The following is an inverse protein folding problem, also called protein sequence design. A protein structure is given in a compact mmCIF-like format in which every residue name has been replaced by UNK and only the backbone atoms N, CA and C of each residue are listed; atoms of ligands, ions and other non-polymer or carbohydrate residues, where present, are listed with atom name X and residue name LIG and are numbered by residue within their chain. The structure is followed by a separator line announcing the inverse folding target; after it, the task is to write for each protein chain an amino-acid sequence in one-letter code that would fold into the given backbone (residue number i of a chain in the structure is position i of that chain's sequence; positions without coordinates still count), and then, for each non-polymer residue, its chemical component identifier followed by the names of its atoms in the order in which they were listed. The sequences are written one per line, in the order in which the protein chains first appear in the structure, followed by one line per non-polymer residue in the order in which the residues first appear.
data_IF_048154548266
#
_entry.id   IF_048154548266
#
_cell.length_a   1.000
_cell.length_b   1.000
_cell.length_c   1.000
_cell.angle_alpha   90.00
_cell.angle_beta   90.00
_cell.angle_gamma   90.00
#
_symmetry.space_group_name_H-M   'P 1'
#
loop_
_entity.id
_entity.type
_entity.pdbx_description
1 polymer ?
#
# COMPACT_ATOMS: atom_id res chain seq x y z
N UNK A 1 25.41 13.68 -11.35
CA UNK A 1 25.88 13.72 -9.60
C UNK A 1 26.48 14.87 -9.33
N UNK A 2 26.49 14.73 -8.03
CA UNK A 2 27.22 16.14 -7.30
C UNK A 2 27.78 15.62 -5.96
N UNK A 3 29.17 15.69 -5.62
CA UNK A 3 29.89 15.12 -4.70
C UNK A 3 29.68 15.63 -3.58
N UNK A 4 29.41 16.75 -3.26
CA UNK A 4 28.82 17.51 -1.62
C UNK A 4 27.83 17.73 -1.74
N UNK A 5 26.60 17.37 -2.10
CA UNK A 5 25.08 17.84 -2.16
C UNK A 5 24.16 17.28 -0.97
N UNK A 6 23.69 18.59 -0.45
CA UNK A 6 22.94 18.25 0.86
C UNK A 6 21.90 17.23 1.14
N UNK A 7 21.39 16.28 -0.12
CA UNK A 7 20.45 15.61 0.16
C UNK A 7 21.14 14.14 -0.82
N UNK A 8 20.20 13.36 -0.62
CA UNK A 8 20.84 11.70 -1.36
C UNK A 8 20.82 12.44 -2.61
N UNK A 9 19.02 12.45 -3.09
CA UNK A 9 19.10 13.08 -4.66
C UNK A 9 18.03 13.99 -4.82
N UNK A 10 17.92 14.42 -5.70
CA UNK A 10 16.89 15.18 -6.26
C UNK A 10 16.26 15.26 -7.77
N UNK A 11 14.59 14.33 -7.66
CA UNK A 11 14.19 14.54 -8.56
C UNK A 11 13.68 15.33 -9.44
N UNK A 12 14.03 16.74 -9.73
CA UNK A 12 13.91 17.55 -10.56
C UNK A 12 13.47 17.13 -12.34
N UNK A 13 12.78 17.76 -12.76
CA UNK A 13 12.43 17.04 -13.92
C UNK A 13 13.03 17.10 -15.42
N UNK A 14 13.68 15.88 -15.67
CA UNK A 14 14.43 16.12 -16.82
C UNK A 14 15.72 15.89 -16.45
N UNK A 15 16.13 16.38 -15.32
CA UNK A 15 17.44 16.30 -14.80
C UNK A 15 17.22 16.06 -13.24
N UNK A 16 17.59 14.82 -13.65
CA UNK A 16 17.69 14.22 -11.80
C UNK A 16 19.10 13.89 -11.09
N UNK A 17 19.44 14.64 -9.40
CA UNK A 17 20.40 15.02 -9.03
C UNK A 17 20.79 13.50 -7.96
N UNK A 18 21.94 13.46 -8.36
CA UNK A 18 22.27 12.47 -6.90
C UNK A 18 23.51 12.98 -6.07
N UNK A 19 23.61 12.43 -5.11
CA UNK A 19 25.00 12.25 -4.31
C UNK A 19 25.80 11.04 -4.94
N UNK A 20 26.89 11.45 -4.78
CA UNK A 20 27.66 11.24 -6.00
C UNK A 20 27.94 9.27 -4.80
N UNK A 21 27.92 9.56 -3.61
CA UNK A 21 28.12 8.55 -2.65
C UNK A 21 27.47 7.74 -2.53
N UNK A 22 25.62 8.18 -2.46
CA UNK A 22 24.33 7.69 -3.00
C UNK A 22 24.54 6.68 -4.13
N UNK A 23 25.36 6.80 -4.79
CA UNK A 23 24.70 6.17 -6.61
C UNK A 23 25.78 5.51 -7.23
N UNK A 24 27.12 6.02 -6.96
CA UNK A 24 28.25 5.59 -7.07
C UNK A 24 28.25 3.73 -6.92
N UNK A 25 28.30 2.56 -7.44
CA UNK A 25 28.86 1.38 -7.67
C UNK A 25 29.78 0.65 -7.99
N UNK A 26 30.18 0.31 -7.51
CA UNK A 26 31.86 -1.12 -7.72
C UNK A 26 31.72 -2.02 -7.62
N UNK A 27 31.39 -2.93 -8.55
CA UNK A 27 31.17 -4.36 -8.47
C UNK A 27 32.50 -5.04 -7.87
N UNK A 28 33.49 -4.27 -8.02
CA UNK A 28 34.75 -5.13 -7.32
C UNK A 28 34.86 -5.11 -6.10
N UNK A 29 34.60 -3.77 -5.44
CA UNK A 29 34.72 -3.13 -4.34
C UNK A 29 33.39 -3.29 -3.06
N UNK A 30 32.35 -3.03 -3.74
CA UNK A 30 30.93 -2.50 -3.12
C UNK A 30 30.15 -4.35 -2.72
N UNK A 31 29.53 -4.37 -1.35
CA UNK A 31 28.97 -5.35 -1.49
C UNK A 31 27.35 -5.45 -1.82
N UNK A 32 26.72 -6.80 -2.23
CA UNK A 32 25.87 -6.98 -3.05
C UNK A 32 24.60 -6.29 -2.58
N UNK A 33 24.52 -5.59 -1.82
CA UNK A 33 23.53 -4.72 -1.02
C UNK A 33 23.49 -3.29 -1.73
N UNK A 34 24.70 -2.77 -1.55
CA UNK A 34 24.92 -1.36 -1.79
C UNK A 34 24.01 -1.57 -3.57
N UNK A 35 24.18 -2.16 -4.75
CA UNK A 35 24.22 -2.24 -5.52
C UNK A 35 22.16 -2.32 -5.85
N UNK A 36 21.95 -2.86 -4.84
CA UNK A 36 20.21 -2.81 -4.35
C UNK A 36 19.48 -1.34 -4.00
N UNK A 37 20.59 -0.87 -3.02
CA UNK A 37 20.75 0.58 -2.66
C UNK A 37 20.35 1.78 -3.61
N UNK A 38 21.70 1.60 -4.40
CA UNK A 38 21.73 2.34 -5.88
C UNK A 38 20.56 2.27 -6.33
N UNK A 39 20.13 0.87 -7.39
CA UNK A 39 19.10 0.58 -7.72
C UNK A 39 17.91 1.46 -7.60
N UNK A 40 17.95 0.98 -6.10
CA UNK A 40 16.14 1.86 -5.36
C UNK A 40 16.49 3.15 -5.42
N UNK A 41 17.41 3.88 -5.18
CA UNK A 41 16.91 5.65 -4.95
C UNK A 41 17.15 5.87 -7.09
N UNK A 42 17.88 5.21 -7.94
CA UNK A 42 17.58 5.42 -9.04
C UNK A 42 15.66 4.86 -9.75
N UNK A 43 15.09 4.04 -9.38
CA UNK A 43 14.09 3.91 -9.58
C UNK A 43 13.09 4.63 -8.57
N UNK A 44 13.58 5.22 -7.10
CA UNK A 44 12.74 6.27 -6.72
C UNK A 44 12.72 7.75 -7.37
N UNK A 45 13.90 8.15 -7.99
CA UNK A 45 13.72 9.51 -8.56
C UNK A 45 13.27 9.11 -10.09
N UNK A 46 13.37 7.91 -10.96
CA UNK A 46 12.42 7.87 -11.98
C UNK A 46 10.71 7.84 -11.66
N UNK A 47 10.34 7.56 -10.60
CA UNK A 47 9.18 7.28 -10.07
C UNK A 47 8.76 8.50 -10.17
N UNK A 48 9.59 9.40 -9.12
CA UNK A 48 9.25 11.26 -9.15
C UNK A 48 8.94 12.10 -10.63
N UNK A 49 9.52 11.56 -11.90
CA UNK A 49 9.29 11.84 -12.78
C UNK A 49 7.66 12.10 -12.92
N UNK A 50 7.22 11.11 -13.11
CA UNK A 50 5.52 10.83 -12.85
C UNK A 50 4.48 11.59 -11.60
N UNK A 51 5.44 10.68 -10.51
CA UNK A 51 4.80 11.15 -9.52
C UNK A 51 5.21 12.52 -8.76
N UNK A 52 4.89 13.80 -8.84
CA UNK A 52 5.40 15.06 -8.25
C UNK A 52 5.93 16.08 -9.74
N UNK A 53 6.09 15.74 -10.73
CA UNK A 53 6.55 16.42 -11.41
C UNK A 53 5.58 16.28 -12.92
N UNK A 54 5.08 15.13 -13.42
CA UNK A 54 4.11 15.15 -14.30
C UNK A 54 2.67 15.37 -13.77
N UNK A 55 2.39 14.56 -12.63
CA UNK A 55 1.03 15.55 -11.75
C UNK A 55 2.05 15.78 -10.28
N UNK A 56 0.94 16.66 -9.80
CA UNK A 56 1.86 17.09 -8.26
C UNK A 56 0.52 17.48 -7.50
N UNK A 57 0.66 17.32 -6.49
CA UNK A 57 -0.26 17.33 -5.25
C UNK A 57 -0.42 18.73 -5.09
N UNK A 58 -1.92 19.21 -5.23
CA UNK A 58 -2.62 20.76 -5.24
C UNK A 58 -2.12 21.47 -3.77
N UNK A 59 -1.20 20.73 -2.96
CA UNK A 59 -1.20 21.41 -1.36
C UNK A 59 -0.42 20.15 -1.07
N UNK A 60 0.61 20.79 0.06
CA UNK A 60 1.91 19.75 0.78
C UNK A 60 1.22 18.86 1.72
N UNK A 61 -0.06 18.90 2.13
CA UNK A 61 -1.08 18.25 2.90
C UNK A 61 -1.00 17.03 2.61
N UNK A 62 -1.00 16.80 1.10
CA UNK A 62 -0.92 15.24 0.08
C UNK A 62 0.01 14.97 -0.33
N UNK A 63 1.37 15.27 0.17
CA UNK A 63 2.72 15.14 -0.19
C UNK A 63 2.74 13.59 -0.65
N UNK A 64 2.15 12.86 0.35
CA UNK A 64 2.26 11.34 -0.14
C UNK A 64 1.47 10.73 -1.11
N UNK A 65 1.11 11.68 -2.01
CA UNK A 65 0.70 11.25 -3.30
C UNK A 65 2.23 11.52 -4.29
N UNK A 66 3.08 11.97 -3.99
CA UNK A 66 4.55 12.05 -4.47
C UNK A 66 5.41 11.29 -3.67
N UNK A 67 5.48 10.96 -2.49
CA UNK A 67 6.65 10.19 -1.81
C UNK A 67 5.91 8.63 -1.82
N UNK A 68 4.39 9.22 -1.08
CA UNK A 68 4.15 7.46 -1.20
C UNK A 68 4.32 6.71 -2.54
N UNK A 69 3.88 7.68 -3.37
CA UNK A 69 4.17 6.76 -4.64
C UNK A 69 5.78 6.26 -4.92
N UNK A 70 6.52 7.18 -4.90
CA UNK A 70 7.75 7.07 -5.67
C UNK A 70 8.64 5.87 -4.57
N UNK A 71 8.12 5.76 -3.53
CA UNK A 71 8.69 4.49 -2.51
C UNK A 71 7.98 3.09 -3.48
N UNK A 72 6.69 3.18 -2.95
CA UNK A 72 5.66 2.14 -3.63
C UNK A 72 6.29 1.98 -5.11
N UNK A 73 6.31 2.53 -5.93
CA UNK A 73 7.37 2.33 -7.34
C UNK A 73 8.50 1.77 -7.19
N UNK A 74 9.31 2.42 -6.71
CA UNK A 74 10.46 1.89 -6.41
C UNK A 74 10.55 0.48 -5.70
N UNK A 75 10.24 0.08 -4.92
CA UNK A 75 9.86 -1.10 -4.96
C UNK A 75 9.40 -2.03 -5.73
N UNK A 76 8.53 -1.53 -6.46
CA UNK A 76 7.77 -2.18 -8.28
C UNK A 76 8.50 -2.33 -8.85
N UNK A 77 9.06 -1.78 -9.26
CA UNK A 77 10.11 -1.56 -10.45
C UNK A 77 11.25 -2.47 -10.52
N UNK A 78 11.84 -2.31 -8.95
CA UNK A 78 12.87 -3.63 -9.00
C UNK A 78 12.45 -5.18 -8.84
N UNK A 79 11.66 -5.37 -8.37
CA UNK A 79 10.90 -6.61 -8.33
C UNK A 79 10.20 -6.69 -9.49
N UNK A 80 9.99 -6.24 -10.39
CA UNK A 80 9.57 -6.37 -12.17
C UNK A 80 10.86 -6.46 -12.71
N UNK A 81 11.73 -5.68 -12.53
CA UNK A 81 13.13 -5.63 -13.50
C UNK A 81 13.80 -7.12 -13.45
N UNK A 82 13.99 -7.72 -14.60
CA UNK A 82 14.27 -8.95 -14.81
C UNK A 82 15.84 -9.01 -15.13
N UNK A 83 16.41 -8.06 -15.14
CA UNK A 83 17.92 -7.89 -15.68
C UNK A 83 18.52 -7.36 -14.13
N UNK A 84 19.38 -8.53 -13.72
CA UNK A 84 20.16 -7.62 -12.66
C UNK A 84 19.57 -7.96 -11.11
N UNK A 85 17.97 -8.06 -11.33
CA UNK A 85 17.61 -8.21 -10.07
C UNK A 85 16.27 -9.06 -10.04
N UNK A 86 16.51 -9.84 -11.03
CA UNK A 86 15.67 -11.18 -11.23
C UNK A 86 15.05 -11.58 -9.58
N UNK A 87 16.51 -11.76 -8.39
CA UNK A 87 16.11 -12.38 -7.56
C UNK A 87 16.04 -11.41 -6.38
N UNK A 88 15.72 -10.39 -6.62
CA UNK A 88 15.35 -8.91 -5.46
C UNK A 88 14.92 -9.12 -4.22
N UNK A 89 13.43 -10.21 -4.81
CA UNK A 89 12.43 -9.46 -3.89
C UNK A 89 12.09 -8.72 -3.14
N UNK A 90 11.81 -7.55 -3.92
CA UNK A 90 11.73 -5.73 -3.90
C UNK A 90 10.63 -6.22 -2.90
N UNK A 91 9.68 -5.96 -3.20
CA UNK A 91 8.34 -6.72 -2.55
C UNK A 91 7.90 -7.14 -1.09
N UNK A 92 8.86 -8.15 -1.49
CA UNK A 92 8.99 -9.37 0.30
C UNK A 92 10.00 -7.80 0.89
N UNK A 93 11.28 -7.71 0.47
CA UNK A 93 11.69 -6.62 1.76
C UNK A 93 11.19 -5.57 2.05
N UNK A 94 9.92 -4.73 1.37
CA UNK A 94 9.43 -3.93 1.13
C UNK A 94 8.24 -4.30 2.40
N UNK A 95 7.70 -5.28 2.62
CA UNK A 95 6.93 -6.09 3.91
C UNK A 95 7.27 -6.02 4.66
N UNK A 96 8.90 -6.50 4.87
CA UNK A 96 9.65 -6.92 6.23
C UNK A 96 10.07 -5.58 6.64
N UNK A 97 10.54 -4.38 5.43
CA UNK A 97 11.46 -3.36 5.57
C UNK A 97 9.70 -2.17 6.08
N UNK A 98 9.43 -1.45 5.23
CA UNK A 98 8.51 -0.51 5.21
C UNK A 98 7.44 -0.81 6.02
N UNK A 99 6.25 -1.91 5.52
CA UNK A 99 5.55 -2.12 6.03
C UNK A 99 5.28 -2.46 7.66
N UNK A 100 5.80 -3.48 8.20
CA UNK A 100 6.26 -3.72 9.23
C UNK A 100 6.81 -2.75 10.56
N UNK A 101 7.44 -1.71 9.89
CA UNK A 101 8.08 -0.37 10.46
C UNK A 101 7.00 0.32 10.64
N UNK A 102 5.66 0.71 10.14
CA UNK A 102 5.01 1.86 9.75
C UNK A 102 3.99 0.57 11.13
N UNK A 103 3.61 -0.43 10.76
CA UNK A 103 3.01 -1.10 11.99
C UNK A 103 3.49 -0.61 13.51
N UNK A 104 4.96 -1.17 13.43
CA UNK A 104 5.36 -0.63 14.54
C UNK A 104 5.19 0.40 15.54
N UNK A 105 5.23 1.40 14.61
CA UNK A 105 5.45 2.97 14.80
C UNK A 105 3.64 3.66 14.73
N UNK A 106 2.87 2.72 13.97
CA UNK A 106 0.95 3.45 13.70
C UNK A 106 0.89 2.93 15.09
N UNK A 107 0.85 2.72 16.00
CA UNK A 107 0.82 2.70 17.66
C UNK A 107 -0.12 3.89 18.82
N UNK A 108 -0.07 5.04 17.35
CA UNK A 108 -0.03 6.05 18.39
C UNK A 108 0.52 6.94 17.84
N UNK A 109 2.10 6.91 17.40
CA UNK A 109 3.24 7.73 17.23
C UNK A 109 3.05 8.18 15.81
N UNK A 110 2.56 7.61 14.49
CA UNK A 110 2.18 7.99 13.18
C UNK A 110 0.68 8.46 13.14
N UNK A 111 0.64 9.28 12.57
CA UNK A 111 -0.63 10.34 12.11
C UNK A 111 -1.53 9.74 10.74
N UNK A 112 -2.59 10.55 10.88
CA UNK A 112 -2.82 10.44 9.15
C UNK A 112 -1.33 10.49 7.82
N UNK A 113 -1.62 10.03 6.61
CA UNK A 113 -0.80 10.44 6.31
C UNK A 113 -0.72 11.45 4.98
N UNK A 114 -2.33 12.24 5.36
CA UNK A 114 -2.78 13.31 4.87
C UNK A 114 -2.26 14.61 5.71
N UNK A 115 -1.27 15.65 5.72
CA UNK A 115 -0.55 15.69 6.39
C UNK A 115 -1.45 16.75 7.17
N UNK A 116 -0.95 17.38 8.54
CA UNK A 116 -2.01 18.80 9.16
C UNK A 116 -0.82 19.64 9.15
N UNK A 117 -0.67 20.57 8.53
CA UNK A 117 0.16 21.47 8.55
C UNK A 117 -0.12 22.76 9.44
N UNK A 118 -1.01 23.00 10.38
CA UNK A 118 -1.31 23.92 11.11
C UNK A 118 0.05 24.39 12.44
N UNK A 119 0.70 23.25 12.64
CA UNK A 119 1.52 23.45 13.83
C UNK A 119 2.66 24.59 12.83
N UNK A 120 3.52 25.36 13.65
CA UNK A 120 4.79 25.94 13.85
C UNK A 120 6.37 25.02 13.25
N UNK A 121 6.11 23.58 12.91
CA UNK A 121 7.07 22.97 12.15
C UNK A 121 7.25 23.18 10.98
N UNK A 122 8.86 23.28 10.86
CA UNK A 122 9.13 23.76 8.92
C UNK A 122 8.34 22.81 8.30
N UNK A 123 8.24 23.01 6.77
CA UNK A 123 7.44 21.97 6.19
C UNK A 123 8.35 21.26 5.96
N UNK A 124 10.17 21.67 5.82
CA UNK A 124 10.57 20.48 5.61
C UNK A 124 10.33 18.90 6.51
N UNK A 125 10.64 19.47 7.57
CA UNK A 125 10.43 18.26 8.29
C UNK A 125 9.65 17.27 8.59
N UNK A 126 8.34 18.46 8.54
CA UNK A 126 6.87 18.05 7.79
C UNK A 126 6.71 16.57 6.28
N UNK A 127 7.88 16.98 5.58
CA UNK A 127 7.54 16.01 4.32
C UNK A 127 7.96 14.53 4.42
N UNK A 128 9.53 14.35 5.57
CA UNK A 128 10.10 13.47 5.48
C UNK A 128 9.81 12.50 6.84
N UNK A 129 8.74 12.58 6.85
CA UNK A 129 7.96 11.59 7.66
C UNK A 129 7.37 10.41 7.38
N UNK A 130 7.38 9.49 9.40
CA UNK A 130 7.32 7.90 8.55
C UNK A 130 6.00 7.65 8.07
N UNK A 131 5.01 8.80 8.06
CA UNK A 131 2.99 8.42 7.64
C UNK A 131 3.54 8.36 5.87
N UNK A 132 4.63 9.48 5.36
CA UNK A 132 4.67 9.95 4.17
C UNK A 132 5.18 8.53 3.03
N UNK A 133 6.47 8.33 4.04
CA UNK A 133 7.71 6.80 3.12
C UNK A 133 7.23 5.55 3.67
N UNK A 134 6.46 5.46 5.00
CA UNK A 134 6.61 4.19 5.25
C UNK A 134 4.70 3.34 5.25
N UNK A 135 3.78 4.09 5.56
CA UNK A 135 2.55 4.13 5.65
C UNK A 135 1.67 3.96 4.54
N UNK A 136 1.44 5.24 3.63
CA UNK A 136 1.03 5.46 2.75
C UNK A 136 1.75 4.89 0.93
N UNK A 137 2.97 4.41 1.26
CA UNK A 137 3.25 3.41 0.30
C UNK A 137 2.36 2.57 0.38
N UNK A 138 2.41 1.46 2.07
CA UNK A 138 1.87 0.49 2.16
C UNK A 138 0.35 0.10 1.87
N UNK A 139 -0.32 1.24 2.08
CA UNK A 139 -1.33 2.16 1.98
C UNK A 139 -1.76 1.58 0.25
N UNK A 140 -0.83 2.18 -0.53
CA UNK A 140 -1.04 2.08 -1.99
C UNK A 140 -0.74 0.58 -3.12
N UNK A 141 0.23 -0.15 -1.54
CA UNK A 141 0.24 -1.71 -1.96
C UNK A 141 -1.04 -2.51 -2.37
N UNK A 142 -1.90 -2.06 -1.25
CA UNK A 142 -2.79 -2.77 -0.32
C UNK A 142 -3.92 -2.60 -1.28
N UNK A 143 -4.09 -0.99 -1.60
CA UNK A 143 -5.41 -1.22 -2.82
C UNK A 143 -5.04 -1.62 -4.02
N UNK A 144 -3.45 -1.78 -4.53
CA UNK A 144 -2.97 -2.44 -6.22
C UNK A 144 -3.60 -3.73 -5.78
N UNK A 145 -3.32 -4.91 -4.66
CA UNK A 145 -4.01 -5.97 -4.55
C UNK A 145 -5.64 -5.87 -4.47
N UNK A 146 -5.74 -5.38 -3.62
CA UNK A 146 -7.46 -4.87 -3.25
C UNK A 146 -8.43 -5.12 -4.90
N UNK A 147 -7.84 -4.15 -5.81
CA UNK A 147 -8.31 -3.88 -7.13
C UNK A 147 -7.65 -4.96 -8.35
N UNK A 148 -6.63 -5.25 -7.78
CA UNK A 148 -5.72 -6.21 -8.54
C UNK A 148 -4.70 -5.78 -9.80
N UNK A 149 -3.99 -6.07 -10.25
CA UNK A 149 -2.76 -5.67 -11.23
C UNK A 149 -2.82 -4.61 -12.48
N UNK A 150 -4.24 -5.20 -13.18
CA UNK A 150 -5.09 -4.58 -14.64
C UNK A 150 -5.41 -3.08 -14.06
N UNK A 151 -6.21 -3.38 -13.66
CA UNK A 151 -7.21 -2.12 -12.74
C UNK A 151 -6.27 -1.42 -11.85
N UNK A 152 -5.76 -1.35 -11.25
CA UNK A 152 -4.54 -0.49 -10.85
C UNK A 152 -4.14 -0.05 -11.44
N UNK A 153 -3.16 -0.61 -12.95
CA UNK A 153 -2.56 0.04 -13.80
C UNK A 153 -3.28 0.93 -14.75
N UNK A 154 -4.42 0.53 -14.97
CA UNK A 154 -5.70 1.07 -16.13
C UNK A 154 -5.47 2.48 -15.25
N UNK A 155 -6.25 2.11 -14.01
CA UNK A 155 -6.83 3.62 -12.92
C UNK A 155 -5.24 4.50 -13.14
N UNK A 156 -4.03 3.88 -13.14
CA UNK A 156 -2.96 5.02 -13.44
C UNK A 156 -2.58 5.47 -14.00
N UNK A 157 -3.10 4.86 -15.45
CA UNK A 157 -3.01 5.35 -16.70
C UNK A 157 -3.95 6.41 -17.55
N UNK A 158 -5.43 6.28 -16.73
CA UNK A 158 -6.38 6.91 -17.04
C UNK A 158 -6.13 8.34 -15.54
N UNK A 159 -5.65 8.10 -14.83
CA UNK A 159 -5.26 8.96 -13.89
C UNK A 159 -4.56 9.99 -14.41
N UNK A 160 -3.47 9.62 -14.79
CA UNK A 160 -2.17 10.41 -16.04
C UNK A 160 -2.80 11.49 -17.21
N UNK A 161 -3.63 10.69 -18.17
CA UNK A 161 -4.22 10.80 -19.33
C UNK A 161 -5.10 12.68 -18.91
N UNK A 162 -6.11 12.35 -17.48
CA UNK A 162 -7.05 13.41 -17.04
C UNK A 162 -6.35 14.49 -16.65
N UNK A 163 -5.08 14.17 -15.64
CA UNK A 163 -4.26 15.22 -14.82
C UNK A 163 -3.07 15.63 -15.48
N UNK A 164 -2.49 14.96 -16.48
CA UNK A 164 -1.12 15.51 -16.97
C UNK A 164 -1.23 17.36 -17.10
N UNK A 165 -0.03 17.35 -16.47
CA UNK A 165 0.38 19.12 -15.93
C UNK A 165 -0.44 19.59 -15.19
N UNK A 166 -1.68 19.04 -14.47
CA UNK A 166 -2.03 19.99 -13.64
C UNK A 166 -1.76 18.88 -11.85
N UNK A 167 -2.58 20.03 -11.04
CA UNK A 167 -2.19 20.00 -10.05
C UNK A 167 -3.73 18.94 -9.15
N UNK A 168 -3.21 17.73 -8.34
CA UNK A 168 -4.01 16.80 -8.00
C UNK A 168 -4.89 16.44 -6.44
N UNK A 169 -5.76 16.16 -6.22
CA UNK A 169 -6.00 15.71 -5.47
C UNK A 169 -6.30 13.81 -4.94
N UNK A 170 -6.34 13.43 -3.59
CA UNK A 170 -6.78 12.15 -3.29
C UNK A 170 -7.75 11.52 -4.24
N UNK A 171 -8.68 12.69 -4.53
CA UNK A 171 -10.08 11.90 -4.57
C UNK A 171 -10.04 12.37 -6.61
N UNK A 172 -9.06 12.76 -7.08
CA UNK A 172 -8.73 12.37 -8.25
C UNK A 172 -8.31 10.70 -9.03
N UNK A 173 -6.97 10.67 -8.27
CA UNK A 173 -6.72 9.31 -8.18
C UNK A 173 -7.50 8.28 -7.99
N UNK A 174 -8.79 8.61 -7.16
CA UNK A 174 -9.57 7.62 -6.19
C UNK A 174 -10.44 7.23 -7.36
N UNK A 175 -11.21 8.66 -8.63
CA UNK A 175 -12.16 8.52 -9.60
C UNK A 175 -10.92 7.77 -10.82
N UNK A 176 -10.09 7.96 -11.04
CA UNK A 176 -8.99 6.96 -11.72
C UNK A 176 -9.19 5.82 -11.87
N UNK A 177 -8.76 5.59 -10.53
CA UNK A 177 -8.90 3.97 -10.23
C UNK A 177 -10.45 3.33 -10.62
N UNK A 178 -11.46 3.61 -9.77
CA UNK A 178 -13.18 3.51 -9.56
C UNK A 178 -13.38 3.31 -11.16
N UNK A 179 -13.07 4.14 -12.08
CA UNK A 179 -13.34 4.71 -13.75
C UNK A 179 -12.48 3.55 -13.95
N UNK A 180 -11.43 3.03 -13.43
CA UNK A 180 -11.12 1.80 -14.43
C UNK A 180 -11.90 0.65 -13.83
N UNK A 181 -11.93 0.26 -12.42
CA UNK A 181 -13.02 -1.35 -11.95
C UNK A 181 -14.27 -0.93 -12.80
N UNK A 182 -14.75 0.09 -12.95
CA UNK A 182 -16.59 0.27 -13.46
C UNK A 182 -16.60 -0.71 -15.12
N UNK A 183 -14.98 -0.61 -15.65
CA UNK A 183 -15.09 -0.86 -16.78
C UNK A 183 -15.93 -2.55 -17.23
N UNK A 184 -16.88 -2.47 -18.17
CA UNK A 184 -17.47 -4.03 -18.84
C UNK A 184 -16.42 -4.77 -19.32
N UNK A 185 -15.38 -4.68 -19.82
CA UNK A 185 -14.07 -5.33 -19.87
C UNK A 185 -13.65 -6.69 -18.66
N UNK A 186 -13.64 -5.65 -17.36
CA UNK A 186 -13.85 -6.31 -15.85
C UNK A 186 -14.91 -7.85 -15.91
N UNK A 187 -14.35 -8.63 -15.67
CA UNK A 187 -15.55 -9.39 -15.62
C UNK A 187 -16.44 -9.00 -14.19
N UNK A 188 -17.86 -8.66 -13.67
CA UNK A 188 -18.17 -8.58 -12.47
C UNK A 188 -17.39 -8.83 -11.23
N UNK A 189 -16.35 -8.05 -10.78
CA UNK A 189 -15.32 -8.71 -9.87
C UNK A 189 -16.42 -8.98 -8.54
N UNK A 190 -16.06 -9.60 -7.52
CA UNK A 190 -16.86 -9.98 -6.01
C UNK A 190 -17.26 -8.78 -5.49
N UNK A 191 -16.90 -7.21 -6.05
CA UNK A 191 -17.12 -6.01 -5.31
C UNK A 191 -18.42 -5.20 -5.89
N UNK A 192 -18.48 -5.48 -7.21
CA UNK A 192 -19.68 -5.24 -8.26
C UNK A 192 -20.91 -5.63 -7.03
N UNK A 193 -20.78 -6.67 -6.97
CA UNK A 193 -22.02 -6.97 -5.56
C UNK A 193 -22.38 -6.68 -4.26
N UNK A 194 -21.05 -6.04 -3.87
CA UNK A 194 -21.04 -5.08 -2.59
C UNK A 194 -21.23 -3.78 -2.86
N UNK A 195 -21.16 -3.23 -3.49
CA UNK A 195 -21.21 -1.43 -4.00
C UNK A 195 -20.54 -0.76 -3.10
N UNK A 196 -19.23 -1.12 -3.21
CA UNK A 196 -17.81 -0.49 -2.62
C UNK A 196 -17.33 0.62 -2.93
N UNK A 197 -17.23 2.22 -2.88
CA UNK A 197 -16.34 2.90 -3.43
C UNK A 197 -15.13 3.03 -2.95
N UNK A 198 -14.33 3.18 -3.97
CA UNK A 198 -12.73 3.16 -3.64
C UNK A 198 -12.38 4.62 -2.63
N UNK A 199 -13.53 5.20 -3.14
CA UNK A 199 -12.97 6.67 -1.99
C UNK A 199 -13.16 6.19 -0.56
N UNK A 200 -14.29 5.88 -0.60
CA UNK A 200 -14.95 5.80 0.86
C UNK A 200 -13.93 4.70 1.81
N UNK A 201 -13.41 3.93 1.27
CA UNK A 201 -12.45 2.39 1.62
C UNK A 201 -11.21 3.65 1.88
N UNK A 202 -10.59 4.00 0.82
CA UNK A 202 -9.47 4.61 1.17
C UNK A 202 -9.42 6.16 1.80
N UNK A 203 -10.18 6.64 2.32
CA UNK A 203 -10.13 8.07 2.76
C UNK A 203 -10.20 7.47 4.36
N UNK A 204 -10.99 6.47 4.69
CA UNK A 204 -10.68 6.20 5.90
C UNK A 204 -8.99 5.56 6.62
N UNK A 205 -8.13 4.84 5.44
CA UNK A 205 -6.81 4.39 5.42
C UNK A 205 -6.12 5.70 5.66
N UNK A 206 -6.52 7.21 5.37
CA UNK A 206 -5.47 7.80 4.80
C UNK A 206 -5.40 9.36 6.06
N UNK A 207 -6.74 9.07 6.27
CA UNK A 207 -7.05 10.29 7.62
C UNK A 207 -6.99 9.59 8.82
N UNK A 208 -6.82 8.23 9.09
CA UNK A 208 -6.80 7.78 9.95
C UNK A 208 -5.25 7.21 11.07
N UNK A 209 -4.89 7.53 12.22
CA UNK A 209 -3.89 7.19 12.72
C UNK A 209 -4.22 5.77 13.17
N UNK A 210 -3.11 4.80 13.32
CA UNK A 210 -3.11 3.73 14.00
C UNK A 210 -3.94 2.57 12.63
N UNK A 211 -3.83 1.34 13.28
CA UNK A 211 -4.34 0.14 11.47
C UNK A 211 -5.39 -0.74 12.82
N UNK A 212 -6.03 -1.34 12.28
CA UNK A 212 -6.84 -2.68 12.75
C UNK A 212 -6.11 -3.84 12.93
N UNK A 213 -6.29 -4.65 13.74
CA UNK A 213 -5.69 -6.01 14.24
C UNK A 213 -7.55 -6.71 13.78
N UNK A 214 -7.26 -7.43 13.52
CA UNK A 214 -8.00 -8.89 12.72
C UNK A 214 -8.23 -10.37 13.65
N UNK A 215 -9.67 -10.22 14.59
CA UNK A 215 -9.84 -11.22 15.39
C UNK A 215 -10.58 -12.09 14.50
N UNK A 216 -9.82 -13.55 14.28
CA UNK A 216 -10.71 -14.43 13.76
C UNK A 216 -10.70 -15.64 14.99
N UNK A 217 -11.99 -15.82 14.15
CA UNK A 217 -12.61 -16.97 15.17
C UNK A 217 -13.48 -18.39 14.43
N UNK A 218 -12.66 -19.29 14.66
CA UNK A 218 -13.17 -20.71 13.92
C UNK A 218 -14.44 -21.08 14.81
N UNK A 219 -15.73 -21.51 14.31
CA UNK A 219 -16.69 -22.77 14.92
C UNK A 219 -16.71 -23.66 14.76
N UNK A 220 -16.46 -24.26 14.96
CA UNK A 220 -16.59 -25.65 14.71
C UNK A 220 -18.20 -26.37 14.82
N UNK A 221 -18.96 -26.76 13.38
CA UNK A 221 -20.49 -27.95 13.82
C UNK A 221 -19.76 -28.57 13.55
N UNK A 222 -20.19 -30.06 13.75
CA UNK A 222 -20.25 -31.40 13.78
C UNK A 222 -21.45 -31.58 13.33
N UNK A 223 -22.43 -31.35 11.86
CA UNK A 223 -23.85 -32.27 12.02
C UNK A 223 -22.89 -33.04 11.23
N UNK A 224 -24.08 -34.54 11.13
CA UNK A 224 -23.67 -36.03 11.27
C UNK A 224 -23.70 -36.34 9.47
N UNK A 225 -22.99 -35.65 8.95
CA UNK A 225 -22.53 -35.68 7.38
C UNK A 225 -21.75 -34.80 6.39
N UNK A 226 -21.79 -33.39 7.17
CA UNK A 226 -20.46 -32.72 6.73
C UNK A 226 -19.48 -32.01 7.62
N UNK A 227 -18.45 -32.03 7.30
CA UNK A 227 -17.62 -30.77 8.27
C UNK A 227 -17.97 -29.15 7.72
N UNK A 228 -18.66 -28.64 8.62
CA UNK A 228 -19.34 -27.54 8.62
C UNK A 228 -18.38 -26.15 10.05
N UNK A 229 -17.62 -25.32 9.10
CA UNK A 229 -17.56 -24.48 10.18
C UNK A 229 -17.77 -23.53 9.56
N UNK A 230 -18.04 -22.19 10.65
CA UNK A 230 -18.08 -20.84 10.62
C UNK A 230 -17.02 -20.09 10.76
N UNK A 231 -16.52 -19.34 9.57
CA UNK A 231 -14.91 -18.51 10.14
C UNK A 231 -15.81 -17.08 10.43
N UNK A 232 -15.39 -16.54 11.29
CA UNK A 232 -16.11 -15.35 12.01
C UNK A 232 -14.62 -14.44 12.57
N UNK A 233 -14.93 -12.98 11.89
CA UNK A 233 -13.89 -12.10 11.82
C UNK A 233 -14.21 -10.91 11.99
N UNK A 234 -13.88 -10.09 12.77
CA UNK A 234 -14.11 -8.80 13.65
C UNK A 234 -12.33 -8.21 13.40
N UNK A 235 -12.76 -6.68 13.97
CA UNK A 235 -12.05 -5.91 14.01
C UNK A 235 -11.63 -4.68 15.06
N UNK A 236 -10.37 -5.01 15.72
CA UNK A 236 -10.57 -3.77 16.57
C UNK A 236 -9.25 -2.46 16.35
N UNK A 237 -9.12 -1.65 17.13
CA UNK A 237 -8.13 -0.97 16.94
C UNK A 237 -7.11 -1.02 17.44
N UNK A 238 -5.82 -1.13 16.96
CA UNK A 238 -4.65 -1.72 17.71
C UNK A 238 -4.03 -0.33 18.81
N UNK A 239 -4.05 -0.39 19.68
CA UNK A 239 -3.96 0.17 20.67
C UNK A 239 -5.07 0.94 21.49
N UNK A 240 -6.71 1.04 20.98
CA UNK A 240 -7.15 2.08 21.08
C UNK A 240 -7.21 2.58 22.23
N UNK A 241 -8.26 3.62 22.57
CA UNK A 241 -8.39 4.57 23.92
C UNK A 241 -9.44 5.23 23.82
N UNK A 242 -10.12 5.46 24.82
CA UNK A 242 -11.23 6.09 25.41
C UNK A 242 -11.88 7.41 23.80
N UNK A 243 -10.68 8.28 23.09
CA UNK A 243 -10.91 9.10 22.89
C UNK A 243 -11.23 8.39 20.82
N UNK A 244 -10.19 7.11 20.88
CA UNK A 244 -9.78 6.71 19.57
C UNK A 244 -9.91 5.54 19.31
N UNK A 245 -11.49 5.08 18.83
CA UNK A 245 -11.36 3.47 18.22
C UNK A 245 -11.85 3.71 16.76
N UNK A 246 -11.27 4.14 16.16
CA UNK A 246 -11.10 3.80 14.66
C UNK A 246 -11.53 2.06 14.16
N UNK A 247 -12.20 2.07 13.00
CA UNK A 247 -12.55 1.42 12.57
C UNK A 247 -12.38 1.90 10.44
N UNK A 248 -12.63 0.12 9.91
CA UNK A 248 -11.61 0.58 8.49
C UNK A 248 -12.63 -0.27 7.60
N UNK A 249 -12.45 -0.17 6.42
CA UNK A 249 -13.03 -1.06 5.22
C UNK A 249 -11.92 -2.48 4.96
N UNK A 250 -11.61 -3.22 5.62
CA UNK A 250 -10.93 -4.15 5.49
C UNK A 250 -10.96 -5.18 4.38
N UNK A 251 -9.68 -5.27 3.07
CA UNK A 251 -10.43 -6.02 2.16
C UNK A 251 -9.25 -7.54 2.87
N UNK A 252 -10.54 -8.28 2.87
CA UNK A 252 -10.10 -9.52 3.54
C UNK A 252 -9.80 -10.91 2.69
N UNK A 253 -8.76 -11.73 2.56
CA UNK A 253 -8.12 -12.55 1.50
C UNK A 253 -7.39 -13.92 2.41
N UNK A 254 -8.14 -15.27 2.20
CA UNK A 254 -7.74 -16.17 2.90
C UNK A 254 -7.49 -17.38 2.35
N UNK A 255 -6.73 -18.33 2.72
CA UNK A 255 -6.66 -19.48 2.44
C UNK A 255 -7.10 -20.42 3.38
N UNK A 256 -6.97 -21.86 2.89
CA UNK A 256 -7.09 -22.92 3.87
C UNK A 256 -6.18 -23.84 3.54
N UNK A 257 -6.22 -25.04 4.55
CA UNK A 257 -5.63 -26.06 4.54
C UNK A 257 -5.72 -26.89 3.46
N UNK A 258 -7.47 -26.94 2.60
CA UNK A 258 -7.88 -27.48 1.27
C UNK A 258 -7.96 -27.10 0.52
N UNK A 259 -7.37 -25.91 0.21
CA UNK A 259 -7.05 -24.89 -1.17
C UNK A 259 -6.07 -24.08 -0.77
N UNK A 260 -4.59 -24.63 -0.87
CA UNK A 260 -3.40 -23.68 -0.70
C UNK A 260 -3.04 -22.87 -1.39
N UNK A 261 -3.23 -22.15 -1.65
CA UNK A 261 -3.29 -20.91 -2.31
C UNK A 261 -3.17 -19.48 -2.03
N UNK A 262 -1.66 -19.10 -1.85
CA UNK A 262 -0.97 -17.79 -1.04
C UNK A 262 -0.99 -17.09 -2.50
N UNK A 263 -0.83 -17.15 -3.52
CA UNK A 263 -0.92 -16.35 -4.42
C UNK A 263 -1.78 -15.17 -4.82
N UNK A 264 -3.08 -16.37 -4.84
CA UNK A 264 -4.12 -15.34 -4.98
C UNK A 264 -4.16 -14.21 -3.90
N UNK A 265 -3.87 -12.53 -4.01
CA UNK A 265 -4.28 -11.73 -2.95
C UNK A 265 -5.60 -11.20 -3.01
N UNK A 266 -6.02 -11.13 -3.98
CA UNK A 266 -7.51 -10.42 -4.57
C UNK A 266 -8.56 -10.74 -2.91
N UNK A 267 -9.23 -10.05 -2.78
CA UNK A 267 -9.90 -9.86 -1.78
C UNK A 267 -11.83 -10.47 -2.03
N UNK A 268 -11.29 -11.74 -1.41
CA UNK A 268 -12.94 -12.33 -1.55
C UNK A 268 -13.68 -11.48 -0.91
N UNK A 269 -13.71 -11.11 0.47
CA UNK A 269 -14.11 -10.56 1.12
C UNK A 269 -14.34 -9.23 1.48
N UNK A 270 -15.21 -8.19 2.08
CA UNK A 270 -14.81 -6.97 2.54
C UNK A 270 -15.07 -6.86 4.03
N UNK A 271 -14.26 -6.72 5.00
CA UNK A 271 -14.85 -6.31 6.48
C UNK A 271 -15.33 -4.90 6.84
N UNK A 272 -16.59 -4.57 6.61
CA UNK A 272 -17.14 -3.34 7.02
C UNK A 272 -17.04 -3.10 8.28
N UNK A 273 -16.40 -1.61 8.31
CA UNK A 273 -17.13 -0.92 9.98
C UNK A 273 -17.99 -1.12 10.70
N UNK A 274 -17.67 -1.67 11.51
CA UNK A 274 -18.06 -2.14 12.86
C UNK A 274 -19.15 -3.68 12.83
N UNK A 275 -19.01 -3.84 11.67
CA UNK A 275 -19.51 -5.12 11.57
C UNK A 275 -18.56 -6.99 11.65
N UNK A 276 -19.55 -7.73 11.58
CA UNK A 276 -19.05 -8.87 11.78
C UNK A 276 -19.08 -9.75 10.50
N UNK A 277 -18.11 -10.12 9.95
CA UNK A 277 -17.68 -10.92 8.63
C UNK A 277 -18.36 -12.65 9.17
N UNK A 278 -18.74 -13.20 8.45
CA UNK A 278 -19.38 -14.39 8.57
C UNK A 278 -19.45 -15.17 7.42
N UNK A 279 -18.30 -16.25 7.12
CA UNK A 279 -17.87 -16.97 6.60
C UNK A 279 -17.85 -18.37 6.34
N UNK A 280 -19.06 -19.36 5.62
CA UNK A 280 -19.35 -20.49 5.95
C UNK A 280 -17.96 -21.53 5.44
N UNK A 281 -17.06 -22.72 5.58
CA UNK A 281 -15.85 -23.35 5.99
C UNK A 281 -16.33 -24.43 5.87
N UNK A 282 -15.86 -25.06 4.98
CA UNK A 282 -15.68 -26.97 4.72
C UNK A 282 -14.68 -27.43 5.23
N UNK A 283 -14.09 -26.55 5.99
CA UNK A 283 -12.75 -27.45 6.66
C UNK A 283 -12.41 -27.20 7.92
N UNK A 284 -11.92 -28.33 8.83
CA UNK A 284 -11.39 -28.69 10.04
C UNK A 284 -9.80 -28.18 9.99
N UNK A 285 -9.65 -27.97 9.41
CA UNK A 285 -7.71 -27.40 9.20
C UNK A 285 -8.07 -26.47 9.61
N UNK A 286 -6.57 -25.65 9.36
CA UNK A 286 -6.07 -24.42 9.92
C UNK A 286 -6.83 -23.57 8.50
N UNK A 287 -6.96 -22.09 8.75
CA UNK A 287 -7.21 -20.85 7.74
C UNK A 287 -6.28 -19.73 7.86
N UNK A 288 -5.54 -19.53 7.34
CA UNK A 288 -4.54 -18.33 6.51
C UNK A 288 -5.17 -17.14 6.58
N UNK A 289 -5.63 -15.77 7.14
CA UNK A 289 -5.89 -14.81 6.70
C UNK A 289 -4.89 -13.45 5.91
N UNK A 290 -5.27 -12.80 5.39
CA UNK A 290 -4.11 -11.73 4.84
C UNK A 290 -3.02 -12.07 4.71
N UNK A 291 -3.17 -12.86 3.23
CA UNK A 291 -2.51 -13.50 1.93
C UNK A 291 -1.25 -12.63 2.06
N UNK A 292 -0.13 -13.17 1.99
CA UNK A 292 1.72 -12.41 1.73
C UNK A 292 1.03 -10.53 2.20
N UNK A 293 0.53 -10.53 3.41
CA UNK A 293 0.21 -9.42 3.92
C UNK A 293 0.28 -8.43 3.03
N UNK A 294 -1.24 -8.47 2.22
CA UNK A 294 -1.21 -7.35 1.56
C UNK A 294 -2.16 -6.23 2.32
N UNK A 295 -3.41 -6.67 3.01
CA UNK A 295 -3.83 -5.36 4.02
C UNK A 295 -3.05 -5.13 5.36
N UNK A 296 -2.79 -3.68 5.65
CA UNK A 296 -1.86 -3.17 6.84
C UNK A 296 -3.03 -3.36 8.12
N UNK A 297 -2.70 -5.14 8.82
CA UNK A 297 -3.22 -5.18 9.68
C UNK A 297 -2.28 -6.39 10.27
N UNK A 298 -2.86 -6.60 11.82
CA UNK A 298 -2.47 -7.57 12.57
C UNK A 298 -3.39 -8.58 12.54
#
# INVERSE_FOLDING_TARGET
MIPDYTKASMGNWGIIIYLESKVVYDESRDPTFRRKEVASLVAYEIAHQLFGNFITPLWWTDMWLNEGFAVYFQAYFLDKLQIGFKDSRSMDLFVTGAMHHALHLDDGLLGSVTLNLYDDDTLDNQLFVDQVHEKAPAILRMLHHAVGDEVFRKGITKYFATKQYSAVTPDDFWRAIQSAEDEPSYPPRYRYYMNIRIKEVMDMWIVQNRYPVLNVTMNYHTNNYKNAGELIITQKCFHATEGTNNKWWIPITYTDQSRLNFSNTMPIFWLEPDETLRIPINTLGWIIVNLQQTGINQ
#
